data_IF_425651626386
#
_entry.id   IF_425651626386
#
_cell.length_a   1.000
_cell.length_b   1.000
_cell.length_c   1.000
_cell.angle_alpha   90.00
_cell.angle_beta   90.00
_cell.angle_gamma   90.00
#
_symmetry.space_group_name_H-M   'P 1'
#
loop_
_entity.id
_entity.type
_entity.pdbx_description
1 polymer ?
#
# COMPACT_ATOMS: atom_id res chain seq x y z
N UNK A 1 -1.98 42.11 -15.42
CA UNK A 1 -0.75 42.08 -14.12
C UNK A 1 -0.70 40.87 -13.53
N UNK A 2 0.13 39.95 -14.52
CA UNK A 2 0.11 38.40 -14.00
C UNK A 2 0.95 38.19 -12.73
N UNK A 3 0.29 37.35 -11.84
CA UNK A 3 1.28 37.10 -10.54
C UNK A 3 2.33 36.53 -10.99
N UNK A 4 3.08 36.56 -10.45
CA UNK A 4 4.36 35.78 -10.31
C UNK A 4 4.22 34.40 -9.96
N UNK A 5 4.08 34.02 -11.08
CA UNK A 5 3.88 32.02 -10.66
C UNK A 5 5.07 31.97 -9.62
N UNK A 6 4.54 31.57 -8.12
CA UNK A 6 5.61 31.11 -7.20
C UNK A 6 6.42 30.05 -7.86
N UNK A 7 7.67 29.90 -8.60
CA UNK A 7 7.81 28.43 -9.42
C UNK A 7 8.19 27.93 -8.27
N UNK A 8 8.94 28.47 -6.90
CA UNK A 8 9.33 27.92 -5.86
C UNK A 8 8.66 26.65 -5.31
N UNK A 9 7.56 26.78 -4.73
CA UNK A 9 6.54 26.04 -4.59
C UNK A 9 6.46 24.86 -5.73
N UNK A 10 6.14 24.83 -6.39
CA UNK A 10 5.86 23.63 -7.91
C UNK A 10 7.61 23.11 -7.88
N UNK A 11 8.80 23.89 -8.03
CA UNK A 11 9.75 22.85 -7.69
C UNK A 11 10.23 21.66 -6.25
N UNK A 12 9.59 22.67 -5.21
CA UNK A 12 9.42 22.42 -4.01
C UNK A 12 8.81 20.76 -4.02
N UNK A 13 7.49 20.52 -4.43
CA UNK A 13 6.87 19.53 -4.92
C UNK A 13 7.30 18.75 -5.78
N UNK A 14 8.04 18.88 -7.32
CA UNK A 14 8.61 18.21 -7.94
C UNK A 14 9.70 17.17 -7.15
N UNK A 15 10.70 18.34 -6.54
CA UNK A 15 11.85 17.31 -6.03
C UNK A 15 11.41 16.57 -5.32
N UNK A 16 10.20 16.99 -3.96
CA UNK A 16 9.74 15.80 -2.76
C UNK A 16 8.92 14.34 -3.71
N UNK A 17 8.53 14.76 -4.61
CA UNK A 17 7.80 13.77 -5.44
C UNK A 17 9.57 13.08 -6.15
N UNK A 18 10.03 13.51 -6.62
CA UNK A 18 11.55 12.43 -7.19
C UNK A 18 12.55 12.25 -6.29
N UNK A 19 12.65 12.58 -4.90
CA UNK A 19 13.06 12.20 -4.08
C UNK A 19 12.72 11.02 -3.44
N UNK A 20 10.83 11.20 -3.33
CA UNK A 20 10.35 9.70 -2.37
C UNK A 20 10.42 8.91 -3.72
N UNK A 21 10.18 9.00 -5.04
CA UNK A 21 10.84 8.11 -5.92
C UNK A 21 11.56 7.50 -5.94
N UNK A 22 12.90 7.64 -6.05
CA UNK A 22 14.41 7.49 -6.05
C UNK A 22 14.39 6.58 -5.16
N UNK A 23 13.77 6.94 -3.80
CA UNK A 23 14.30 5.85 -2.54
C UNK A 23 13.28 4.71 -2.23
N UNK A 24 12.54 4.37 -3.36
CA UNK A 24 11.80 3.85 -3.66
C UNK A 24 12.21 2.67 -4.37
N UNK A 25 12.97 3.37 -5.22
CA UNK A 25 13.60 2.58 -6.46
C UNK A 25 14.70 1.93 -6.14
N UNK A 26 16.04 2.74 -5.74
CA UNK A 26 17.48 2.41 -5.50
C UNK A 26 17.45 2.00 -3.79
N UNK A 27 17.77 0.83 -3.75
CA UNK A 27 18.09 0.17 -2.21
C UNK A 27 19.33 0.92 -2.03
N UNK A 28 20.54 1.27 -3.05
CA UNK A 28 21.63 2.08 -2.21
C UNK A 28 21.93 3.51 -2.27
N UNK A 29 20.46 4.24 -2.51
CA UNK A 29 20.28 5.27 -2.10
C UNK A 29 20.03 6.14 -0.57
N UNK A 30 19.33 4.81 0.03
CA UNK A 30 19.56 5.17 1.58
C UNK A 30 17.53 5.75 1.45
N UNK A 31 17.83 6.26 2.53
CA UNK A 31 16.05 6.70 2.92
C UNK A 31 15.70 8.10 2.33
N UNK A 32 14.62 8.77 1.86
CA UNK A 32 14.21 10.20 1.38
C UNK A 32 15.27 10.97 1.60
N UNK A 33 15.86 12.21 1.21
CA UNK A 33 17.08 12.66 1.57
C UNK A 33 15.96 13.96 1.96
N UNK A 34 14.76 14.48 1.70
CA UNK A 34 13.74 15.43 1.97
C UNK A 34 13.15 15.26 2.98
N UNK A 35 13.16 15.89 3.99
CA UNK A 35 12.54 15.52 5.30
C UNK A 35 11.29 16.41 5.33
N UNK A 36 10.19 15.84 4.88
CA UNK A 36 8.61 16.80 4.78
C UNK A 36 8.11 17.35 6.27
N UNK A 37 8.44 16.18 7.28
CA UNK A 37 7.79 16.02 8.79
C UNK A 37 8.64 17.31 9.55
N UNK A 38 8.21 17.75 10.57
CA UNK A 38 8.51 18.45 11.87
C UNK A 38 8.38 17.78 12.94
N UNK A 39 9.13 18.04 14.11
CA UNK A 39 9.18 17.12 15.27
C UNK A 39 8.24 16.77 16.01
N UNK A 40 6.93 18.08 15.89
CA UNK A 40 5.77 17.76 16.04
C UNK A 40 4.89 16.98 15.66
N UNK A 41 5.02 16.97 14.22
CA UNK A 41 4.44 16.15 13.40
C UNK A 41 4.08 14.66 13.63
N UNK A 42 5.66 14.12 13.79
CA UNK A 42 6.57 12.94 14.05
C UNK A 42 6.12 12.17 15.24
N UNK A 43 6.05 13.46 16.24
CA UNK A 43 5.50 12.71 17.70
C UNK A 43 4.08 12.51 17.86
N UNK A 44 3.14 13.37 16.98
CA UNK A 44 1.73 13.33 17.06
C UNK A 44 1.28 14.57 17.47
N UNK A 45 2.18 15.29 18.26
CA UNK A 45 1.43 16.24 18.44
C UNK A 45 0.64 17.95 17.80
N UNK A 46 0.92 17.48 16.46
CA UNK A 46 0.86 18.71 15.45
C UNK A 46 -0.24 17.17 14.05
N UNK A 47 -1.37 17.39 13.36
CA UNK A 47 -1.72 16.10 12.47
C UNK A 47 -1.43 17.10 10.98
N UNK A 48 -0.75 16.37 10.43
CA UNK A 48 -0.68 16.58 9.15
C UNK A 48 -1.39 16.56 8.39
N UNK A 49 -2.97 15.53 8.54
CA UNK A 49 -4.38 15.22 7.78
C UNK A 49 -4.90 16.34 8.26
N UNK A 50 -5.40 16.92 7.52
CA UNK A 50 -6.98 17.78 8.22
C UNK A 50 -8.28 16.62 7.96
N UNK A 51 -9.35 17.73 8.69
CA UNK A 51 -10.54 16.47 9.11
C UNK A 51 -11.46 16.59 7.52
N UNK A 52 -11.02 17.37 6.42
CA UNK A 52 -11.41 17.22 5.23
C UNK A 52 -10.36 18.24 4.16
N UNK A 53 -10.43 17.83 3.15
CA UNK A 53 -9.23 18.21 1.86
C UNK A 53 -10.67 19.48 0.95
N UNK A 54 -9.56 20.51 1.48
CA UNK A 54 -10.22 21.84 0.53
C UNK A 54 -10.14 21.38 -1.28
N UNK A 55 -9.30 20.61 -1.67
CA UNK A 55 -9.17 20.48 -2.79
C UNK A 55 -8.10 19.25 -3.33
N UNK A 56 -8.07 18.61 -4.51
CA UNK A 56 -7.30 17.52 -4.52
C UNK A 56 -5.39 18.18 -4.75
N UNK A 57 -5.25 19.45 -4.87
CA UNK A 57 -3.91 19.57 -4.63
C UNK A 57 -3.09 19.72 -3.32
N UNK A 58 -4.24 19.87 -1.96
CA UNK A 58 -4.00 19.69 -0.33
C UNK A 58 -3.88 17.94 -0.54
N UNK A 59 -5.06 17.21 -0.94
CA UNK A 59 -4.56 16.02 -0.72
C UNK A 59 -3.48 15.33 -1.84
N UNK A 60 -2.72 15.61 -2.49
CA UNK A 60 -1.64 15.31 -2.99
C UNK A 60 -0.37 15.83 -2.47
N UNK A 61 -0.40 17.30 -1.76
CA UNK A 61 0.54 17.63 -0.94
C UNK A 61 0.96 16.32 0.48
N UNK A 62 -0.30 16.30 1.17
CA UNK A 62 -0.19 15.23 2.54
C UNK A 62 0.16 14.35 2.14
N UNK A 63 -0.73 13.46 1.02
CA UNK A 63 -0.17 12.47 0.69
C UNK A 63 1.37 12.43 0.27
N UNK A 64 1.87 13.04 0.08
CA UNK A 64 3.58 13.15 -0.76
C UNK A 64 3.77 13.30 0.63
N UNK A 65 3.99 14.09 1.47
CA UNK A 65 4.59 14.25 2.81
C UNK A 65 4.38 12.68 4.23
N UNK A 66 3.33 11.97 3.46
CA UNK A 66 2.87 10.81 4.31
C UNK A 66 3.79 9.60 3.54
N UNK A 67 4.16 9.63 2.32
CA UNK A 67 4.55 9.01 1.43
C UNK A 67 5.97 9.28 2.16
N UNK A 68 6.91 10.15 1.99
CA UNK A 68 8.00 10.38 2.57
C UNK A 68 7.89 9.95 3.68
N UNK A 69 7.13 10.05 4.53
CA UNK A 69 7.62 9.89 6.00
C UNK A 69 7.70 8.59 6.28
N UNK A 70 7.27 7.71 5.70
CA UNK A 70 6.42 6.11 5.64
C UNK A 70 8.18 5.53 5.04
N UNK A 71 8.61 5.84 4.14
CA UNK A 71 9.72 5.42 3.40
C UNK A 71 11.09 5.82 4.30
N UNK A 72 10.86 7.04 4.56
CA UNK A 72 11.81 7.34 5.57
C UNK A 72 11.70 6.12 6.99
N UNK A 73 11.22 6.42 7.21
CA UNK A 73 10.76 5.39 8.82
C UNK A 73 11.03 3.55 8.24
N UNK A 74 10.40 3.13 7.72
CA UNK A 74 10.87 1.35 7.69
C UNK A 74 11.99 1.54 6.56
N UNK A 75 13.07 2.80 6.08
CA UNK A 75 14.43 2.76 6.02
C UNK A 75 15.33 2.87 6.77
N UNK A 76 15.12 4.17 8.22
CA UNK A 76 15.63 4.02 9.24
C UNK A 76 15.94 2.63 10.16
N UNK A 77 14.84 2.25 10.39
CA UNK A 77 14.05 0.98 11.19
C UNK A 77 14.11 -0.32 10.05
N UNK A 78 14.86 -0.41 9.37
CA UNK A 78 15.02 -1.89 8.18
C UNK A 78 15.58 -2.57 8.90
N UNK A 79 16.05 -2.54 10.28
CA UNK A 79 17.15 -3.49 10.48
C UNK A 79 15.91 -4.08 12.03
N UNK A 80 15.10 -3.54 12.53
CA UNK A 80 14.12 -4.05 13.74
C UNK A 80 12.76 -3.76 13.26
N UNK A 81 12.32 -3.34 12.12
CA UNK A 81 10.77 -3.43 11.68
C UNK A 81 10.09 -5.15 11.46
N UNK A 82 10.77 -6.36 10.86
CA UNK A 82 10.33 -7.80 11.43
C UNK A 82 10.56 -7.97 12.62
N UNK A 83 11.41 -7.48 13.92
CA UNK A 83 11.38 -8.37 15.00
C UNK A 83 9.91 -8.44 15.60
N UNK A 84 9.74 -9.15 16.88
CA UNK A 84 8.57 -8.94 18.16
C UNK A 84 8.66 -7.95 18.35
N UNK A 85 7.27 -7.27 18.79
CA UNK A 85 7.34 -6.27 19.51
C UNK A 85 8.09 -5.63 20.65
N UNK A 86 8.45 -6.51 21.29
CA UNK A 86 9.30 -6.97 22.83
C UNK A 86 10.89 -6.28 22.55
N UNK A 87 11.01 -6.48 20.98
CA UNK A 87 12.54 -5.55 20.57
C UNK A 87 12.43 -4.92 19.88
N UNK A 88 11.15 -3.79 19.83
CA UNK A 88 11.38 -2.67 18.65
C UNK A 88 10.92 -1.72 19.99
N UNK A 89 12.41 -0.98 19.48
CA UNK A 89 12.26 0.85 20.81
C UNK A 89 10.88 1.26 20.70
N UNK A 90 10.59 1.65 21.93
CA UNK A 90 9.12 2.71 21.94
C UNK A 90 8.79 3.46 21.14
N UNK A 91 9.97 4.42 21.02
CA UNK A 91 9.76 5.75 20.18
C UNK A 91 9.27 5.33 18.64
N UNK A 92 10.00 3.95 18.12
CA UNK A 92 9.40 3.49 16.40
C UNK A 92 8.13 3.12 16.82
N UNK A 93 8.08 2.23 17.57
CA UNK A 93 6.33 1.81 17.60
C UNK A 93 5.76 2.97 18.07
N UNK A 94 5.43 3.86 18.65
CA UNK A 94 4.90 5.67 19.08
C UNK A 94 4.99 6.45 17.15
N UNK A 95 5.98 6.71 16.63
CA UNK A 95 6.30 7.14 15.89
C UNK A 95 5.10 6.39 14.79
N UNK A 96 5.26 4.79 14.77
CA UNK A 96 4.74 4.12 13.41
C UNK A 96 2.90 4.38 13.82
N UNK A 97 2.69 4.13 15.21
CA UNK A 97 1.01 4.23 15.68
C UNK A 97 0.86 5.40 15.28
N UNK A 98 1.86 6.81 15.23
CA UNK A 98 1.18 8.20 14.98
C UNK A 98 0.90 8.28 13.34
N UNK A 99 2.10 7.92 12.61
CA UNK A 99 2.03 7.33 10.79
C UNK A 99 0.73 6.98 10.61
N UNK A 100 0.72 5.48 11.52
CA UNK A 100 -0.90 4.89 11.20
C UNK A 100 -2.10 5.39 10.89
N UNK A 101 -2.13 6.35 12.17
CA UNK A 101 -3.37 7.33 13.04
C UNK A 101 -3.83 8.59 11.34
N UNK A 102 -3.04 8.84 10.98
CA UNK A 102 -2.34 9.65 9.77
C UNK A 102 -2.69 9.37 8.75
N UNK A 103 -2.32 8.12 8.03
CA UNK A 103 -3.09 7.46 7.05
C UNK A 103 -4.46 6.91 6.80
N UNK A 104 -4.80 6.85 8.53
CA UNK A 104 -6.12 5.95 8.37
C UNK A 104 -6.71 7.38 8.23
N UNK A 105 -6.56 8.70 8.69
CA UNK A 105 -7.39 10.01 9.14
C UNK A 105 -7.43 10.86 7.47
N UNK A 106 -6.13 10.09 6.35
CA UNK A 106 -5.58 10.77 5.27
C UNK A 106 -7.11 9.76 4.39
N UNK A 107 -7.55 8.69 4.49
CA UNK A 107 -8.17 7.84 3.58
C UNK A 107 -9.91 8.34 4.06
N UNK A 108 -9.91 8.82 5.27
CA UNK A 108 -11.34 9.19 5.59
C UNK A 108 -11.46 10.47 4.44
N UNK A 109 -10.37 11.47 4.97
CA UNK A 109 -10.72 12.50 4.52
C UNK A 109 -11.03 12.71 3.04
N UNK A 110 -9.96 11.70 2.35
CA UNK A 110 -10.29 11.74 0.91
C UNK A 110 -10.95 10.81 -0.25
N UNK A 111 -11.94 10.03 0.74
CA UNK A 111 -13.41 9.46 0.92
C UNK A 111 -14.73 10.62 0.59
N UNK A 112 -14.13 11.42 1.42
CA UNK A 112 -15.11 12.77 1.49
C UNK A 112 -14.41 13.39 0.43
N UNK A 113 -13.93 14.02 -0.02
CA UNK A 113 -13.50 14.46 -1.10
C UNK A 113 -13.89 13.61 -2.21
N UNK A 114 -13.38 12.39 -2.39
CA UNK A 114 -14.36 11.59 -3.70
C UNK A 114 -15.85 11.85 -4.02
N UNK A 115 -16.37 11.74 -2.67
CA UNK A 115 -17.92 11.85 -2.67
C UNK A 115 -18.07 12.96 -3.47
N UNK A 116 -17.49 14.07 -2.82
CA UNK A 116 -18.04 15.76 -3.03
C UNK A 116 -16.97 15.69 -4.74
N UNK A 117 -16.78 15.42 -5.21
CA UNK A 117 -16.06 15.16 -6.36
C UNK A 117 -16.90 15.40 -7.46
N UNK A 118 -16.65 15.89 -8.79
CA UNK A 118 -17.21 15.88 -10.15
C UNK A 118 -16.05 14.95 -10.77
N UNK A 119 -16.84 13.72 -11.83
CA UNK A 119 -16.43 12.36 -12.25
C UNK A 119 -15.13 12.99 -12.91
N UNK A 120 -14.64 14.24 -13.64
CA UNK A 120 -13.35 14.71 -14.11
C UNK A 120 -12.52 14.38 -12.93
N UNK A 121 -12.77 14.72 -12.06
CA UNK A 121 -11.75 14.74 -10.79
C UNK A 121 -11.47 13.40 -10.24
N UNK A 122 -12.88 12.42 -9.89
CA UNK A 122 -13.32 11.72 -9.43
C UNK A 122 -11.55 10.49 -10.16
N UNK A 123 -11.23 10.21 -11.02
CA UNK A 123 -10.06 9.39 -11.17
C UNK A 123 -9.08 9.60 -10.59
N UNK A 124 -8.49 10.76 -10.36
CA UNK A 124 -7.36 11.61 -9.97
C UNK A 124 -7.68 11.26 -8.46
N UNK A 125 -8.26 11.51 -7.59
CA UNK A 125 -8.70 11.46 -6.51
C UNK A 125 -8.60 9.98 -5.98
N UNK A 126 -9.34 8.98 -7.12
CA UNK A 126 -9.30 7.61 -6.54
C UNK A 126 -7.69 7.00 -6.92
N UNK A 127 -7.05 7.46 -7.65
CA UNK A 127 -5.35 6.94 -7.84
C UNK A 127 -4.62 7.23 -6.61
N UNK A 128 -5.21 9.10 -5.81
CA UNK A 128 -4.63 8.81 -4.56
C UNK A 128 -4.96 7.64 -3.34
N UNK A 129 -6.19 7.55 -3.70
CA UNK A 129 -6.87 6.25 -2.98
C UNK A 129 -5.74 5.66 -2.42
N UNK A 130 -5.68 4.78 -3.90
CA UNK A 130 -5.07 3.31 -4.41
C UNK A 130 -3.56 3.50 -3.78
N UNK A 131 -2.73 4.54 -3.68
CA UNK A 131 -1.70 5.26 -3.63
C UNK A 131 -1.06 5.01 -1.97
N UNK A 132 -2.58 5.40 -1.07
CA UNK A 132 -2.50 5.68 0.49
C UNK A 132 -2.56 4.27 1.00
N UNK A 133 -3.50 3.20 0.11
CA UNK A 133 -3.59 1.49 0.85
C UNK A 133 -2.52 1.32 0.49
N UNK A 134 -2.07 1.00 -0.87
CA UNK A 134 -0.68 0.90 -1.01
C UNK A 134 0.85 0.48 0.09
N UNK A 135 0.80 1.93 0.65
CA UNK A 135 1.54 2.56 1.68
C UNK A 135 1.28 2.52 3.19
N UNK A 136 0.05 2.43 3.63
CA UNK A 136 -0.91 1.71 4.13
C UNK A 136 -0.51 -0.01 4.26
N UNK A 137 -0.53 -0.77 3.52
CA UNK A 137 -0.55 -2.13 3.13
C UNK A 137 0.85 -2.58 4.26
N UNK A 138 2.33 -1.54 2.91
CA UNK A 138 3.69 -1.92 3.33
C UNK A 138 3.56 -1.51 4.66
N UNK A 139 3.15 -0.58 5.77
CA UNK A 139 3.52 0.02 7.12
C UNK A 139 2.98 -1.32 7.89
N UNK A 140 1.86 -2.24 7.80
CA UNK A 140 1.25 -2.99 8.77
C UNK A 140 2.02 -4.48 7.89
N UNK A 141 2.56 -4.57 7.05
CA UNK A 141 3.15 -5.97 6.61
C UNK A 141 4.61 -5.71 7.15
N UNK A 142 5.08 -4.42 7.60
CA UNK A 142 6.66 -4.50 7.99
C UNK A 142 6.76 -3.91 9.30
N UNK A 143 5.89 -3.58 10.46
CA UNK A 143 5.55 -3.83 11.82
C UNK A 143 4.72 -4.48 12.24
N UNK A 144 4.63 -5.18 13.40
CA UNK A 144 3.56 -5.59 14.44
C UNK A 144 2.43 -4.81 14.98
N UNK A 145 1.53 -4.93 14.99
CA UNK A 145 -0.02 -4.54 15.15
C UNK A 145 -0.21 -3.85 16.41
N UNK A 146 0.16 -2.49 16.83
CA UNK A 146 0.30 -2.19 18.11
C UNK A 146 -1.31 -2.26 18.31
N UNK A 147 -2.20 -3.40 18.88
CA UNK A 147 -3.22 -3.38 19.66
C UNK A 147 -3.27 -2.25 21.10
N UNK A 148 -3.42 -1.27 20.72
CA UNK A 148 -3.48 -0.53 22.54
C UNK A 148 -4.60 -0.67 22.40
N UNK A 149 -5.38 -1.39 23.27
CA UNK A 149 -6.30 -2.17 24.08
C UNK A 149 -6.85 -2.93 24.67
N UNK A 150 -5.85 -3.53 25.71
CA UNK A 150 -6.45 -4.17 27.17
C UNK A 150 -5.61 -5.04 28.16
N UNK A 151 -5.06 -4.10 29.05
CA UNK A 151 -5.59 -4.40 30.41
C UNK A 151 -4.74 -5.85 30.52
N UNK A 152 -4.61 -5.87 31.51
CA UNK A 152 -3.92 -6.76 32.68
C UNK A 152 -5.33 -7.07 33.19
N UNK A 153 -6.14 -7.92 32.90
CA UNK A 153 -7.33 -8.34 34.04
C UNK A 153 -8.20 -9.79 33.11
N UNK A 154 -7.36 -10.79 33.86
CA UNK A 154 -8.42 -11.69 34.22
C UNK A 154 -10.13 -11.74 33.92
N UNK A 155 -10.65 -12.69 33.01
CA UNK A 155 -11.76 -13.37 33.20
C UNK A 155 -13.30 -12.59 32.80
N UNK A 156 -13.95 -12.06 31.81
CA UNK A 156 -15.27 -12.80 31.77
C UNK A 156 -15.65 -12.13 30.64
N UNK A 157 -16.75 -13.00 29.70
CA UNK A 157 -17.67 -13.08 28.71
C UNK A 157 -18.71 -11.70 28.46
N UNK A 158 -18.89 -11.20 26.98
CA UNK A 158 -19.81 -10.52 26.99
C UNK A 158 -20.38 -9.21 27.64
N UNK A 159 -19.49 -8.16 26.70
CA UNK A 159 -20.17 -7.20 25.93
C UNK A 159 -19.77 -6.43 25.00
N UNK A 160 -21.19 -6.31 23.81
CA UNK A 160 -20.88 -5.62 22.72
C UNK A 160 -20.92 -4.31 22.84
N UNK A 161 -20.23 -3.81 22.67
CA UNK A 161 -19.88 -1.99 22.50
C UNK A 161 -18.96 -2.10 21.30
N UNK A 162 -19.27 -1.78 19.84
CA UNK A 162 -18.62 -1.13 18.83
C UNK A 162 -16.82 -1.04 18.93
N UNK A 163 -16.20 -2.18 18.65
CA UNK A 163 -15.12 -2.38 17.95
C UNK A 163 -15.03 -2.27 16.45
N UNK A 164 -14.44 -1.10 15.98
CA UNK A 164 -14.25 -0.69 15.09
C UNK A 164 -13.21 -2.21 14.17
N UNK A 165 -13.82 -2.84 14.00
CA UNK A 165 -13.06 -3.91 12.92
C UNK A 165 -12.04 -2.98 12.40
N UNK A 166 -10.99 -2.79 12.32
CA UNK A 166 -9.85 -2.73 11.28
C UNK A 166 -10.21 -3.98 9.96
N UNK A 167 -9.83 -3.19 8.67
CA UNK A 167 -9.99 -4.30 7.80
C UNK A 167 -8.66 -4.99 8.09
N UNK A 168 -8.51 -6.66 8.14
CA UNK A 168 -7.29 -7.06 8.00
C UNK A 168 -6.48 -7.02 6.85
N UNK A 169 -5.41 -7.56 7.36
CA UNK A 169 -4.00 -7.16 6.73
C UNK A 169 -4.71 -7.45 5.28
N UNK A 170 -5.58 -8.45 4.32
CA UNK A 170 -5.97 -8.65 3.32
C UNK A 170 -7.04 -7.78 2.64
N UNK A 171 -7.70 -7.50 3.67
CA UNK A 171 -8.94 -6.68 2.95
C UNK A 171 -8.37 -5.15 2.19
N UNK A 172 -7.25 -4.42 2.40
CA UNK A 172 -6.81 -3.36 2.19
C UNK A 172 -6.29 -3.88 0.53
N UNK A 173 -5.80 -4.92 0.43
CA UNK A 173 -4.98 -5.05 -0.78
C UNK A 173 -6.10 -5.58 -1.69
N UNK A 174 -7.63 -6.16 -1.79
CA UNK A 174 -8.47 -6.71 -2.35
C UNK A 174 -8.87 -5.47 -2.69
N UNK A 175 -9.16 -4.33 -1.60
CA UNK A 175 -9.81 -2.86 -1.97
C UNK A 175 -8.90 -2.06 -2.92
N UNK A 176 -7.81 -2.41 -2.44
CA UNK A 176 -6.65 -1.69 -3.19
C UNK A 176 -6.40 -1.94 -5.37
N UNK A 177 -6.64 -3.12 -5.11
CA UNK A 177 -7.53 -4.26 -6.79
C UNK A 177 -8.81 -3.71 -7.35
N UNK A 178 -10.13 -4.07 -6.04
CA UNK A 178 -11.15 -3.33 -6.63
C UNK A 178 -10.85 -1.90 -7.22
N UNK A 179 -10.56 -1.12 -6.54
CA UNK A 179 -10.12 0.53 -6.84
C UNK A 179 -9.30 0.84 -8.11
N UNK A 180 -8.42 -0.20 -8.39
CA UNK A 180 -7.60 0.10 -9.62
C UNK A 180 -8.22 -0.50 -10.79
N UNK A 181 -9.43 -1.76 -10.55
CA UNK A 181 -10.17 -2.36 -11.76
C UNK A 181 -11.42 -0.98 -12.42
N UNK A 182 -11.87 -0.57 -11.49
CA UNK A 182 -12.39 0.60 -11.17
C UNK A 182 -11.94 1.74 -11.89
N UNK A 183 -10.74 2.19 -11.73
CA UNK A 183 -9.88 3.07 -12.77
C UNK A 183 -9.42 2.93 -13.87
N UNK A 184 -9.19 1.74 -14.16
CA UNK A 184 -9.16 1.12 -15.69
C UNK A 184 -10.40 0.88 -16.28
N UNK A 185 -11.53 0.95 -15.66
CA UNK A 185 -12.74 0.33 -16.35
C UNK A 185 -13.18 1.73 -17.01
N UNK A 186 -13.06 3.15 -15.60
CA UNK A 186 -13.92 4.43 -16.07
C UNK A 186 -12.72 5.31 -17.35
N UNK A 187 -11.38 4.62 -17.37
CA UNK A 187 -10.79 4.79 -18.19
C UNK A 187 -11.26 4.80 -20.05
N UNK A 188 -12.95 5.63 -20.69
CA UNK A 188 -13.05 5.54 -21.67
C UNK A 188 -12.09 6.70 -22.71
N UNK A 189 -11.20 7.09 -22.81
CA UNK A 189 -10.08 7.98 -23.13
C UNK A 189 -8.73 7.38 -22.70
N UNK A 190 -7.34 7.67 -23.85
CA UNK A 190 -6.32 7.22 -23.24
C UNK A 190 -5.76 8.58 -22.20
N UNK A 191 -6.44 9.08 -21.19
CA UNK A 191 -5.59 10.14 -20.82
C UNK A 191 -3.93 10.38 -20.87
N UNK A 192 -3.86 10.78 -22.38
CA UNK A 192 -2.22 10.92 -22.67
C UNK A 192 -2.15 12.35 -22.53
N UNK A 193 -2.57 13.11 -22.39
CA UNK A 193 -2.51 14.79 -21.77
C UNK A 193 -2.01 15.60 -20.92
N UNK A 194 -2.37 15.10 -19.98
CA UNK A 194 -2.03 15.43 -18.51
C UNK A 194 -1.96 14.51 -17.73
N UNK A 195 -1.17 14.04 -17.25
CA UNK A 195 -0.86 12.77 -16.82
C UNK A 195 0.41 13.68 -16.00
N UNK A 196 0.68 14.24 -14.60
CA UNK A 196 1.97 14.77 -14.32
C UNK A 196 2.50 13.26 -13.57
N UNK A 197 3.74 13.21 -14.47
CA UNK A 197 4.60 12.40 -14.41
C UNK A 197 5.03 11.49 -13.25
N UNK A 198 4.37 11.86 -11.83
CA UNK A 198 4.41 10.73 -10.65
C UNK A 198 3.46 10.05 -10.18
N UNK A 199 1.92 10.13 -10.52
CA UNK A 199 0.96 10.02 -10.34
C UNK A 199 0.85 8.68 -11.04
N UNK A 200 0.77 8.44 -12.25
CA UNK A 200 0.91 6.82 -12.70
C UNK A 200 1.58 5.81 -12.22
N UNK A 201 2.82 6.48 -11.37
CA UNK A 201 4.11 5.61 -10.89
C UNK A 201 4.00 4.58 -10.18
N UNK A 202 3.00 4.70 -9.69
CA UNK A 202 2.47 3.33 -8.26
C UNK A 202 1.72 1.96 -8.58
N UNK A 203 1.11 2.02 -9.84
CA UNK A 203 -0.22 0.94 -10.02
C UNK A 203 0.52 -0.38 -10.62
N UNK A 204 1.62 -0.58 -11.37
CA UNK A 204 2.38 -1.81 -12.06
C UNK A 204 3.22 -1.74 -10.93
N UNK A 205 3.44 -0.96 -10.14
CA UNK A 205 4.60 -1.15 -8.59
C UNK A 205 3.59 -1.91 -7.64
N UNK A 206 2.72 -1.24 -7.06
CA UNK A 206 1.00 -2.08 -6.34
C UNK A 206 0.99 -3.20 -6.57
N UNK A 207 0.86 -3.53 -8.33
CA UNK A 207 -0.02 -4.93 -8.19
C UNK A 207 1.24 -5.71 -8.48
N UNK A 208 2.60 -5.38 -8.35
CA UNK A 208 3.61 -6.19 -8.22
C UNK A 208 3.88 -6.79 -6.76
N UNK A 209 3.41 -5.67 -5.90
CA UNK A 209 3.70 -5.73 -4.72
C UNK A 209 2.87 -6.61 -4.09
N UNK A 210 0.88 -6.32 -4.22
CA UNK A 210 0.00 -7.03 -3.86
C UNK A 210 0.24 -8.83 -4.65
N UNK A 211 1.32 -8.95 -5.81
CA UNK A 211 1.10 -10.56 -6.36
C UNK A 211 2.37 -11.07 -5.51
N UNK A 212 3.32 -10.33 -5.25
CA UNK A 212 4.60 -10.94 -4.11
C UNK A 212 4.40 -10.80 -2.96
N UNK A 213 3.11 -10.73 -2.37
CA UNK A 213 2.84 -10.91 -1.13
C UNK A 213 1.87 -11.21 -0.93
N UNK A 214 1.09 -11.44 -1.18
CA UNK A 214 -0.31 -12.31 -0.95
C UNK A 214 0.25 -13.58 -0.75
N UNK A 215 -0.20 -14.58 -0.28
CA UNK A 215 -0.45 -15.98 -0.08
C UNK A 215 -1.60 -16.57 -0.73
N UNK A 216 -2.94 -16.32 -0.50
CA UNK A 216 -4.18 -15.71 -1.57
C UNK A 216 -3.75 -16.01 -2.86
N UNK A 217 -4.05 -17.35 -3.60
CA UNK A 217 -3.83 -17.39 -4.66
C UNK A 217 -5.10 -16.28 -5.97
N UNK A 218 -6.49 -16.14 -5.07
CA UNK A 218 -7.10 -15.15 -5.71
C UNK A 218 -6.26 -13.72 -5.60
N UNK A 219 -6.02 -13.12 -5.04
CA UNK A 219 -5.49 -11.58 -5.02
C UNK A 219 -4.43 -11.84 -6.31
N UNK A 220 -3.54 -12.87 -6.24
CA UNK A 220 -2.32 -13.07 -7.41
C UNK A 220 -3.03 -13.21 -8.38
N UNK A 221 -3.98 -13.89 -8.38
CA UNK A 221 -4.99 -14.00 -10.01
C UNK A 221 -5.63 -12.73 -10.45
N UNK A 222 -6.16 -11.89 -9.03
CA UNK A 222 -6.35 -10.86 -9.50
C UNK A 222 -5.78 -9.88 -9.83
N UNK A 223 -4.42 -9.23 -9.34
CA UNK A 223 -3.58 -8.65 -9.67
C UNK A 223 -2.99 -9.10 -11.20
N UNK A 224 -2.96 -10.30 -11.16
CA UNK A 224 -2.45 -10.72 -12.80
C UNK A 224 -3.36 -10.33 -13.80
N UNK A 225 -4.52 -10.58 -13.77
CA UNK A 225 -5.74 -10.06 -14.55
C UNK A 225 -5.80 -8.29 -15.07
N UNK A 226 -5.45 -7.44 -13.67
CA UNK A 226 -5.06 -5.98 -13.71
C UNK A 226 -4.00 -5.95 -14.68
N UNK A 227 -2.85 -6.49 -14.24
CA UNK A 227 -1.77 -6.46 -15.31
C UNK A 227 -1.74 -6.35 -16.82
N UNK A 228 -2.94 -7.46 -16.92
CA UNK A 228 -3.11 -7.84 -18.58
C UNK A 228 -4.16 -6.51 -19.25
N UNK A 229 -4.77 -5.92 -18.07
CA UNK A 229 -6.06 -5.09 -18.24
C UNK A 229 -5.44 -4.06 -19.74
N UNK A 230 -6.45 -4.09 -20.46
CA UNK A 230 -5.99 -3.04 -21.80
C UNK A 230 -6.12 -1.65 -21.56
N UNK A 231 -6.24 -1.03 -20.45
CA UNK A 231 -6.33 0.48 -20.17
C UNK A 231 -4.83 0.64 -19.17
N UNK A 232 -4.05 -0.70 -18.70
CA UNK A 232 -3.03 -0.51 -17.87
C UNK A 232 -1.85 -0.05 -18.75
N UNK A 233 -0.91 0.99 -18.27
CA UNK A 233 -0.16 1.47 -19.27
C UNK A 233 0.82 0.60 -19.03
N UNK A 234 1.47 0.28 -20.66
CA UNK A 234 2.68 -1.04 -20.11
C UNK A 234 4.08 -0.64 -19.84
N UNK A 235 4.37 0.85 -19.63
CA UNK A 235 5.23 1.03 -18.70
C UNK A 235 4.60 2.57 -17.84
N UNK A 236 5.11 2.24 -16.60
CA UNK A 236 4.99 2.74 -15.27
C UNK A 236 6.33 3.29 -14.15
N UNK A 237 6.61 5.08 -14.71
CA UNK A 237 7.90 4.92 -13.93
C UNK A 237 8.89 3.91 -14.68
N UNK A 238 9.20 2.97 -13.51
CA UNK A 238 10.45 2.46 -13.86
C UNK A 238 9.93 0.90 -13.76
N UNK A 239 8.90 0.56 -13.57
CA UNK A 239 7.91 -0.99 -13.83
C UNK A 239 7.77 -0.54 -15.56
N UNK A 240 7.79 -2.08 -15.67
CA UNK A 240 7.19 -2.90 -17.02
C UNK A 240 6.38 -3.80 -16.53
N UNK A 241 5.09 -3.19 -16.80
CA UNK A 241 3.87 -4.02 -16.69
C UNK A 241 3.75 -5.36 -17.24
N UNK A 242 4.67 -5.96 -18.27
CA UNK A 242 4.81 -7.60 -18.97
C UNK A 242 5.68 -8.15 -18.05
N UNK A 243 7.12 -7.48 -17.76
CA UNK A 243 7.97 -8.25 -17.21
C UNK A 243 7.62 -8.07 -15.52
N UNK A 244 6.62 -7.54 -14.70
CA UNK A 244 6.14 -7.82 -13.81
C UNK A 244 4.89 -8.84 -13.64
N UNK A 245 4.19 -8.61 -14.47
CA UNK A 245 3.16 -10.00 -15.10
C UNK A 245 3.78 -11.53 -14.99
N UNK A 246 5.56 -11.30 -15.88
CA UNK A 246 5.47 -12.60 -15.97
C UNK A 246 6.38 -12.81 -14.28
N UNK A 247 6.66 -12.12 -13.31
CA UNK A 247 7.60 -12.49 -12.57
C UNK A 247 6.14 -13.21 -11.43
N UNK A 248 4.78 -12.30 -11.81
CA UNK A 248 3.99 -12.88 -11.00
C UNK A 248 3.47 -14.09 -11.74
N UNK A 249 3.18 -14.77 -13.10
CA UNK A 249 3.23 -15.54 -13.19
C UNK A 249 3.72 -17.24 -13.24
N UNK A 250 5.10 -16.58 -12.77
CA UNK A 250 6.18 -17.64 -12.44
C UNK A 250 5.97 -18.26 -11.00
N UNK A 251 5.50 -17.16 -10.10
CA UNK A 251 5.44 -17.51 -8.73
C UNK A 251 4.11 -18.45 -8.81
N UNK A 252 2.66 -18.09 -9.49
CA UNK A 252 1.41 -18.59 -9.28
C UNK A 252 1.86 -20.30 -9.76
N UNK A 253 2.24 -20.69 -10.87
CA UNK A 253 3.25 -21.62 -11.19
C UNK A 253 4.02 -22.29 -10.11
N UNK A 254 4.60 -21.25 -9.16
CA UNK A 254 5.22 -22.28 -7.78
C UNK A 254 4.00 -22.71 -6.67
N UNK A 255 2.93 -22.02 -6.53
CA UNK A 255 2.52 -22.35 -5.59
C UNK A 255 1.23 -23.43 -6.09
N UNK A 256 1.15 -23.27 -7.44
CA UNK A 256 0.26 -24.97 -7.82
C UNK A 256 1.41 -25.89 -7.90
N UNK A 257 2.32 -25.59 -8.16
CA UNK A 257 3.05 -27.05 -7.60
C UNK A 257 3.07 -27.68 -6.80
N UNK A 258 3.43 -26.30 -5.25
CA UNK A 258 3.78 -27.47 -4.30
C UNK A 258 2.33 -27.55 -3.70
N UNK A 259 0.86 -26.93 -4.03
CA UNK A 259 -0.29 -27.36 -3.84
C UNK A 259 -0.60 -29.17 -4.24
N UNK A 260 0.14 -29.43 -5.54
CA UNK A 260 -0.39 -30.58 -6.52
C UNK A 260 0.74 -31.48 -5.51
N UNK A 261 2.11 -31.06 -5.15
CA UNK A 261 2.62 -32.46 -4.45
C UNK A 261 1.81 -32.15 -2.74
N UNK A 262 1.23 -31.34 -2.31
CA UNK A 262 0.90 -31.14 -0.94
C UNK A 262 -0.21 -32.54 -1.32
N UNK A 263 -1.44 -32.52 -2.19
CA UNK A 263 -2.22 -32.91 -2.70
C UNK A 263 -1.89 -34.67 -2.96
N UNK A 264 -0.88 -34.84 -3.47
CA UNK A 264 -0.19 -35.84 -3.91
C UNK A 264 0.54 -36.81 -2.59
N UNK A 265 1.10 -36.08 -1.06
CA UNK A 265 1.69 -36.59 0.04
C UNK A 265 -0.31 -37.07 0.42
N UNK A 266 -0.89 -36.27 0.70
CA UNK A 266 -1.96 -36.84 1.62
C UNK A 266 -2.90 -37.67 0.64
N UNK A 267 -2.44 -38.60 -0.82
CA UNK A 267 -2.89 -39.01 -0.89
C UNK A 267 -1.73 -40.91 -1.55
N UNK A 268 -1.20 -40.94 -0.18
CA UNK A 268 -1.00 -42.43 -0.63
C UNK A 268 -1.66 -43.21 0.17
N UNK A 269 -2.25 -43.99 -0.58
CA UNK A 269 -3.23 -44.81 -0.09
C UNK A 269 -2.18 -46.16 0.56
N UNK A 270 -2.11 -46.49 1.64
CA UNK A 270 -2.08 -47.38 2.36
C UNK A 270 -2.04 -48.96 1.62
N UNK A 271 -1.53 -49.38 0.51
CA UNK A 271 -1.58 -50.80 0.03
C UNK A 271 -1.00 -51.68 0.79
N UNK A 272 -2.15 -51.60 1.58
CA UNK A 272 -2.08 -53.88 2.44
C UNK A 272 -1.24 -54.68 1.34
N UNK A 273 -0.19 -55.24 1.64
CA UNK A 273 0.34 -56.01 0.72
C UNK A 273 0.20 -57.23 1.79
N UNK A 274 -1.22 -57.62 1.22
CA UNK A 274 -1.27 -59.00 1.83
C UNK A 274 -0.79 -59.94 1.23
N UNK A 275 0.35 -60.30 0.96
CA UNK A 275 0.64 -61.98 0.37
C UNK A 275 0.76 -62.80 0.90
N UNK A 276 0.41 -63.69 0.42
CA UNK A 276 -0.13 -64.83 0.30
C UNK A 276 1.11 -66.00 0.57
N UNK A 277 2.01 -66.54 1.58
CA UNK A 277 1.84 -68.11 0.99
C UNK A 277 2.55 -68.90 2.09
N UNK A 278 2.05 -69.82 2.28
CA UNK A 278 2.16 -71.40 2.84
C UNK A 278 2.39 -71.51 3.89
#
# INVERSE_FOLDING_TARGET
MSKPDDIVPHLAALLSCLDVQASIYDQQRGPPRLILTSPSETCGTQSIVPEAFVDVAQSEAVLLKLQNWISRHLHINAKIKHKPLAEIPPEVLHERGVVEKQLQRYLIAVDKLYQESEEKVAQRILLLRIQARMYYGILLQRFPCTISGQSSSIIHPLSRLTIQCYPAPEDWIDTALSEISILLDASEYPACRSRPFTLSTQLVGGLLHAGLKSTCQHTMETALALLQHPNLPSRDGLWDAKATESAIRSLLAQVSAEQDVGDRVLFVPTSDESGQMV
#
